data_IF_365018450948
#
_entry.id   IF_365018450948
#
_cell.length_a   1.000
_cell.length_b   1.000
_cell.length_c   1.000
_cell.angle_alpha   90.00
_cell.angle_beta   90.00
_cell.angle_gamma   90.00
#
_symmetry.space_group_name_H-M   'P 1'
#
loop_
_entity.id
_entity.type
_entity.pdbx_description
1 polymer ?
#
# COMPACT_ATOMS: atom_id res chain seq x y z
N UNK A 1 17.98 5.14 7.47
CA UNK A 1 16.98 5.59 7.98
C UNK A 1 16.10 6.48 7.27
N UNK A 2 16.88 7.57 6.44
CA UNK A 2 16.13 9.00 5.42
C UNK A 2 15.77 8.47 4.81
N UNK A 3 16.56 7.91 3.75
CA UNK A 3 16.47 7.23 2.51
C UNK A 3 14.85 6.62 2.00
N UNK A 4 15.05 5.41 3.42
CA UNK A 4 14.29 4.76 3.56
C UNK A 4 12.70 5.31 3.74
N UNK A 5 13.15 6.13 4.33
CA UNK A 5 11.52 6.66 4.88
C UNK A 5 11.01 8.25 3.51
N UNK A 6 11.52 8.35 3.45
CA UNK A 6 11.24 8.86 1.98
C UNK A 6 11.09 7.80 1.06
N UNK A 7 11.78 6.58 0.61
CA UNK A 7 11.10 5.70 -0.40
C UNK A 7 9.33 5.26 0.35
N UNK A 8 9.71 5.31 1.35
CA UNK A 8 7.92 5.08 2.19
C UNK A 8 7.29 5.48 1.67
N UNK A 9 7.31 7.16 2.07
CA UNK A 9 6.52 7.97 1.58
C UNK A 9 5.98 8.19 -0.12
N UNK A 10 6.80 7.95 -0.89
CA UNK A 10 6.55 7.88 -2.37
C UNK A 10 5.68 6.52 -2.48
N UNK A 11 5.96 5.18 -1.47
CA UNK A 11 5.54 3.98 -2.07
C UNK A 11 3.87 4.34 -0.93
N UNK A 12 3.33 4.94 -0.32
CA UNK A 12 2.28 5.67 0.29
C UNK A 12 1.54 6.04 -0.52
N UNK A 13 2.45 7.15 -0.83
CA UNK A 13 1.35 8.46 -2.27
C UNK A 13 0.93 7.73 -3.11
N UNK A 14 1.78 6.34 -4.09
CA UNK A 14 1.49 5.63 -5.04
C UNK A 14 0.06 5.02 -4.64
N UNK A 15 0.42 4.25 -3.67
CA UNK A 15 -1.19 3.43 -3.14
C UNK A 15 -2.12 3.97 -2.84
N UNK A 16 -2.16 5.47 -2.32
CA UNK A 16 -3.29 6.24 -2.13
C UNK A 16 -3.86 6.23 -3.28
N UNK A 17 -3.19 6.79 -4.32
CA UNK A 17 -3.60 7.55 -5.73
C UNK A 17 -4.26 6.16 -6.16
N UNK A 18 -3.29 4.81 -6.28
CA UNK A 18 -3.93 3.47 -7.34
C UNK A 18 -5.51 3.08 -6.17
N UNK A 19 -5.30 3.56 -4.93
CA UNK A 19 -6.67 2.89 -4.11
C UNK A 19 -7.83 3.74 -4.36
N UNK A 20 -7.81 5.83 -4.73
CA UNK A 20 -8.66 6.47 -5.11
C UNK A 20 -9.14 6.30 -6.48
N UNK A 21 -8.24 5.59 -7.76
CA UNK A 21 -8.72 5.14 -9.19
C UNK A 21 -9.66 4.19 -9.07
N UNK A 22 -9.00 3.24 -8.34
CA UNK A 22 -10.29 1.68 -7.92
C UNK A 22 -11.37 2.46 -7.53
N UNK A 23 -11.64 3.49 -6.65
CA UNK A 23 -13.28 4.17 -6.14
C UNK A 23 -13.89 4.69 -7.16
N UNK A 24 -12.65 5.52 -8.03
CA UNK A 24 -13.67 6.64 -8.93
C UNK A 24 -13.64 5.72 -10.51
N UNK A 25 -13.12 4.29 -10.53
CA UNK A 25 -13.65 3.37 -11.74
C UNK A 25 -14.53 2.42 -11.17
N UNK A 26 -14.98 2.60 -9.84
CA UNK A 26 -16.35 1.92 -9.50
C UNK A 26 -16.12 0.47 -10.07
N UNK A 27 -14.82 -0.03 -9.49
CA UNK A 27 -14.22 -1.54 -9.39
C UNK A 27 -15.28 -1.96 -8.48
N UNK A 28 -15.12 -3.64 -8.49
CA UNK A 28 -16.12 -4.42 -7.68
C UNK A 28 -15.28 -4.20 -6.07
N UNK A 29 -16.30 -4.52 -5.07
CA UNK A 29 -15.85 -4.42 -3.93
C UNK A 29 -14.79 -5.71 -3.58
N UNK A 30 -14.91 -6.77 -3.85
CA UNK A 30 -14.01 -7.86 -3.83
C UNK A 30 -12.18 -6.99 -4.18
N UNK A 31 -12.30 -6.81 -5.27
CA UNK A 31 -11.15 -6.24 -6.14
C UNK A 31 -10.51 -5.25 -4.77
N UNK A 32 -11.33 -4.27 -4.02
CA UNK A 32 -11.06 -3.22 -3.14
C UNK A 32 -10.65 -3.79 -2.29
N UNK A 33 -10.96 -4.77 -1.54
CA UNK A 33 -10.72 -5.78 -0.33
C UNK A 33 -9.36 -6.37 -1.13
N UNK A 34 -9.42 -7.00 -1.83
CA UNK A 34 -7.85 -7.50 -2.38
C UNK A 34 -7.15 -6.59 -2.65
N UNK A 35 -7.04 -5.17 -2.96
CA UNK A 35 -6.00 -4.58 -3.04
C UNK A 35 -5.41 -3.84 -1.53
N UNK A 36 -6.46 -3.34 -0.80
CA UNK A 36 -6.29 -3.32 0.80
C UNK A 36 -5.71 -4.57 1.79
N UNK A 37 -5.96 -5.73 1.52
CA UNK A 37 -5.60 -7.26 1.79
C UNK A 37 -4.04 -7.21 1.55
N UNK A 38 -3.87 -7.01 0.25
CA UNK A 38 -2.29 -6.74 -0.30
C UNK A 38 -1.44 -5.57 0.09
N UNK A 39 -1.71 -4.46 0.40
CA UNK A 39 -0.90 -3.54 0.97
C UNK A 39 -0.84 -3.63 2.73
N UNK A 40 -1.61 -4.30 3.33
CA UNK A 40 -1.26 -4.90 4.52
C UNK A 40 -0.64 -5.41 4.50
N UNK A 41 0.00 -7.08 3.63
CA UNK A 41 0.89 -7.95 3.57
C UNK A 41 1.88 -7.18 3.66
N UNK A 42 2.24 -6.38 2.32
CA UNK A 42 3.49 -5.32 1.95
C UNK A 42 4.44 -4.83 3.84
N UNK A 43 3.64 -4.08 4.22
CA UNK A 43 3.77 -3.96 5.38
C UNK A 43 4.22 -3.94 6.40
N UNK A 44 3.18 -5.72 6.69
CA UNK A 44 3.76 -6.53 7.75
C UNK A 44 5.21 -7.24 7.14
N UNK A 45 5.35 -7.59 5.95
CA UNK A 45 6.20 -8.01 4.86
C UNK A 45 7.61 -6.66 5.51
N UNK A 46 7.69 -5.45 5.01
CA UNK A 46 8.12 -4.34 5.56
C UNK A 46 8.73 -4.47 7.35
N UNK A 47 7.79 -4.69 8.11
CA UNK A 47 7.95 -4.42 9.26
C UNK A 47 8.67 -5.72 10.14
N UNK A 48 8.68 -7.14 9.50
CA UNK A 48 9.49 -8.08 9.79
C UNK A 48 10.56 -7.36 9.17
N UNK A 49 11.16 -7.24 8.25
CA UNK A 49 12.47 -6.73 7.79
C UNK A 49 13.38 -5.87 8.32
N UNK A 50 12.63 -5.02 9.23
CA UNK A 50 12.86 -3.70 10.06
C UNK A 50 13.39 -4.07 11.84
N UNK A 51 12.71 -5.38 12.24
CA UNK A 51 12.43 -5.68 13.29
C UNK A 51 13.62 -6.82 13.78
N UNK A 52 14.21 -7.38 12.61
CA UNK A 52 15.01 -8.95 12.63
C UNK A 52 16.76 -7.96 12.36
#
# INVERSE_FOLDING_TARGET
MYDIGIALSFTDLEHTLNFYSLLKDGTSIDEMKHYIYSFIKYYDTLKKCFIL
#
